data_IF_069614438025
#
_entry.id   IF_069614438025
#
_cell.length_a   1.000
_cell.length_b   1.000
_cell.length_c   1.000
_cell.angle_alpha   90.00
_cell.angle_beta   90.00
_cell.angle_gamma   90.00
#
_symmetry.space_group_name_H-M   'P 1'
#
loop_
_entity.id
_entity.type
_entity.pdbx_description
1 polymer ?
#
# COMPACT_ATOMS: atom_id res chain seq x y z
N UNK A 1 16.02 42.37 -53.40
CA UNK A 1 16.19 41.73 -52.54
C UNK A 1 15.35 42.71 -51.18
N UNK A 2 14.29 42.35 -50.96
CA UNK A 2 13.58 42.71 -49.32
C UNK A 2 12.35 42.04 -48.90
N UNK A 3 12.28 41.13 -49.12
CA UNK A 3 10.82 39.83 -49.04
C UNK A 3 11.40 38.71 -47.78
N UNK A 4 12.22 39.19 -47.44
CA UNK A 4 12.97 38.07 -46.40
C UNK A 4 13.28 38.14 -44.82
N UNK A 5 12.98 39.55 -44.81
CA UNK A 5 12.62 40.53 -43.66
C UNK A 5 11.41 40.27 -42.49
N UNK A 6 10.58 40.02 -43.29
CA UNK A 6 8.99 39.63 -42.50
C UNK A 6 8.70 38.18 -41.86
N UNK A 7 9.33 37.22 -42.22
CA UNK A 7 9.29 35.94 -41.48
C UNK A 7 9.99 35.38 -40.15
N UNK A 8 10.63 36.16 -39.57
CA UNK A 8 11.68 36.17 -38.43
C UNK A 8 10.56 36.80 -37.06
N UNK A 9 9.13 37.57 -37.57
CA UNK A 9 8.60 37.86 -35.86
C UNK A 9 7.44 36.52 -35.85
N UNK A 10 7.22 36.34 -36.95
CA UNK A 10 5.87 34.94 -36.94
C UNK A 10 6.54 34.01 -36.62
N UNK A 11 7.80 33.58 -37.01
CA UNK A 11 8.16 31.74 -35.96
C UNK A 11 9.06 32.42 -34.98
N UNK A 12 9.08 33.77 -34.35
CA UNK A 12 9.42 34.11 -33.43
C UNK A 12 7.69 33.69 -31.69
N UNK A 13 7.05 34.18 -32.12
CA UNK A 13 6.00 34.29 -32.16
C UNK A 13 5.08 32.90 -32.10
N UNK A 14 5.31 31.88 -32.85
CA UNK A 14 4.87 30.53 -32.85
C UNK A 14 5.61 29.91 -31.61
N UNK A 15 6.85 30.41 -31.51
CA UNK A 15 8.27 29.65 -30.84
C UNK A 15 7.85 29.90 -29.07
N UNK A 16 7.02 31.28 -28.73
CA UNK A 16 6.79 31.70 -27.79
C UNK A 16 5.61 31.29 -27.39
N UNK A 17 4.14 30.66 -27.99
CA UNK A 17 2.97 30.34 -27.75
C UNK A 17 2.94 28.51 -27.27
N UNK A 18 4.43 28.30 -28.10
CA UNK A 18 4.62 27.16 -27.41
C UNK A 18 5.14 26.93 -26.21
N UNK A 19 5.85 27.48 -25.42
CA UNK A 19 6.55 27.53 -24.09
C UNK A 19 5.61 27.78 -23.14
N UNK A 20 4.32 28.91 -23.58
CA UNK A 20 3.35 29.11 -22.29
C UNK A 20 2.34 28.18 -21.87
N UNK A 21 1.91 27.77 -23.33
CA UNK A 21 0.98 25.96 -23.76
C UNK A 21 1.14 25.14 -22.39
N UNK A 22 2.35 24.98 -22.40
CA UNK A 22 2.62 24.08 -21.11
C UNK A 22 2.15 24.81 -19.41
N UNK A 23 0.72 24.26 -19.40
CA UNK A 23 0.20 24.34 -18.30
C UNK A 23 1.21 23.41 -17.16
N UNK A 24 1.40 23.92 -15.57
CA UNK A 24 1.94 22.82 -14.96
C UNK A 24 1.35 21.68 -14.71
N UNK A 25 2.12 20.28 -15.36
CA UNK A 25 1.23 19.45 -15.81
C UNK A 25 0.66 18.63 -13.93
N UNK A 26 1.21 19.31 -12.94
CA UNK A 26 0.92 19.14 -11.38
C UNK A 26 0.54 19.80 -10.94
N UNK A 27 -0.88 20.73 -11.27
CA UNK A 27 -2.09 21.75 -10.62
C UNK A 27 -2.98 20.74 -10.08
N UNK A 28 -2.78 19.40 -10.07
CA UNK A 28 -3.90 18.86 -9.04
C UNK A 28 -3.45 18.08 -7.90
N UNK A 29 -4.17 18.62 -6.92
CA UNK A 29 -4.03 18.48 -5.27
C UNK A 29 -3.14 17.14 -4.66
N UNK A 30 -3.53 16.01 -5.79
CA UNK A 30 -3.15 14.86 -5.66
C UNK A 30 -1.61 13.84 -6.26
N UNK A 31 -1.86 15.04 -7.27
CA UNK A 31 0.23 14.98 -7.05
C UNK A 31 1.26 16.04 -7.29
N UNK A 32 2.53 15.74 -7.22
CA UNK A 32 3.42 16.31 -6.48
C UNK A 32 4.44 16.46 -7.94
N UNK A 33 5.11 17.56 -7.73
CA UNK A 33 6.52 17.82 -8.87
C UNK A 33 7.34 16.76 -8.25
N UNK A 34 8.18 16.03 -9.00
CA UNK A 34 9.21 15.57 -9.00
C UNK A 34 10.48 16.18 -8.78
N UNK A 35 11.29 17.06 -8.09
CA UNK A 35 11.96 18.11 -7.56
C UNK A 35 13.18 17.02 -8.75
N UNK A 36 14.27 17.74 -8.60
CA UNK A 36 15.56 17.56 -8.96
C UNK A 36 16.14 16.54 -7.86
N UNK A 37 16.18 17.01 -6.48
CA UNK A 37 16.89 16.32 -5.49
C UNK A 37 16.02 16.14 -4.43
N UNK A 38 15.47 14.66 -3.87
CA UNK A 38 15.13 14.25 -3.07
C UNK A 38 15.27 13.33 -1.61
N UNK A 39 15.38 13.08 -0.79
CA UNK A 39 16.20 12.11 -0.14
C UNK A 39 14.76 11.16 1.06
N UNK A 40 14.07 12.09 0.79
CA UNK A 40 12.97 11.76 1.96
C UNK A 40 12.00 10.67 1.92
N UNK A 41 12.23 9.42 2.83
CA UNK A 41 11.08 8.33 2.15
C UNK A 41 10.03 8.69 2.45
N UNK A 42 8.77 7.74 1.26
CA UNK A 42 7.64 7.37 1.62
C UNK A 42 7.20 7.33 2.92
N UNK A 43 5.97 8.15 3.36
CA UNK A 43 5.37 8.23 4.91
C UNK A 43 4.27 6.94 4.54
N UNK A 44 4.85 5.50 5.59
CA UNK A 44 3.87 4.49 5.35
C UNK A 44 3.11 4.06 6.26
N UNK A 45 1.81 3.79 6.42
CA UNK A 45 0.68 3.61 7.55
C UNK A 45 -0.53 2.13 7.09
N UNK A 46 -1.05 1.52 7.83
CA UNK A 46 -1.35 0.45 7.38
C UNK A 46 -2.67 1.44 7.70
N UNK A 47 -3.74 1.01 7.34
CA UNK A 47 -5.37 1.13 7.30
C UNK A 47 -5.95 -0.23 7.66
N UNK A 48 -6.54 -0.54 9.11
CA UNK A 48 -7.07 -2.24 9.16
C UNK A 48 -8.31 -1.97 9.49
N UNK A 49 -9.36 -2.53 8.66
CA UNK A 49 -10.68 -2.82 9.08
C UNK A 49 -11.22 -3.68 9.53
N UNK A 50 -11.53 -4.14 10.70
CA UNK A 50 -12.27 -5.20 10.92
C UNK A 50 -13.85 -5.34 11.42
N UNK A 51 -14.34 -6.32 11.07
CA UNK A 51 -15.95 -6.45 11.04
C UNK A 51 -15.92 -7.75 11.64
N UNK A 52 -16.63 -7.31 12.87
CA UNK A 52 -16.49 -8.62 13.94
C UNK A 52 -18.46 -9.09 13.70
N UNK A 53 -19.00 -9.76 13.63
CA UNK A 53 -20.84 -10.51 13.98
C UNK A 53 -20.06 -11.48 15.44
N UNK A 54 -21.08 -10.32 16.32
CA UNK A 54 -21.69 -10.18 17.32
C UNK A 54 -23.19 -10.91 18.09
N UNK A 55 -23.47 -11.33 18.80
CA UNK A 55 -24.70 -11.61 19.30
C UNK A 55 -26.04 -10.34 19.04
N UNK A 56 -25.20 -9.06 19.34
CA UNK A 56 -25.51 -7.60 19.46
C UNK A 56 -26.13 -7.66 17.80
N UNK A 57 -25.37 -8.10 16.74
CA UNK A 57 -25.37 -7.36 16.12
C UNK A 57 -23.72 -7.26 15.17
N UNK A 58 -23.89 -6.89 13.72
CA UNK A 58 -22.22 -6.54 12.97
C UNK A 58 -21.92 -5.31 13.95
N UNK A 59 -20.77 -5.46 14.44
CA UNK A 59 -19.75 -4.18 14.76
C UNK A 59 -18.41 -3.30 14.09
N UNK A 60 -17.72 -2.72 13.31
CA UNK A 60 -17.31 -2.20 12.12
C UNK A 60 -16.05 -1.25 13.71
N UNK A 61 -14.98 -1.53 13.15
CA UNK A 61 -14.00 -0.71 13.34
C UNK A 61 -12.96 -0.45 11.95
N UNK A 62 -12.16 0.61 12.30
CA UNK A 62 -11.00 1.18 11.15
C UNK A 62 -9.89 1.91 12.26
N UNK A 63 -8.73 1.32 12.18
CA UNK A 63 -7.67 1.89 12.88
C UNK A 63 -6.75 2.20 12.08
N UNK A 64 -5.40 3.03 12.10
CA UNK A 64 -4.27 3.63 11.57
C UNK A 64 -3.86 3.22 11.99
N UNK A 65 -2.22 3.03 11.80
CA UNK A 65 -0.81 2.35 12.60
C UNK A 65 -0.01 3.11 11.21
N UNK A 66 0.88 3.69 11.99
CA UNK A 66 2.19 4.37 11.33
C UNK A 66 3.44 3.92 12.12
N UNK A 67 3.80 3.20 13.22
CA UNK A 67 5.09 2.38 13.44
C UNK A 67 5.05 1.30 12.48
N UNK A 68 6.81 0.98 12.68
CA UNK A 68 7.37 0.12 12.01
C UNK A 68 7.00 -0.95 11.80
N UNK A 69 6.28 -1.42 13.27
CA UNK A 69 6.19 -3.24 13.43
C UNK A 69 5.02 -2.59 14.08
N UNK A 70 3.89 -3.25 13.98
CA UNK A 70 2.08 -3.41 15.03
C UNK A 70 2.29 -4.52 14.62
N UNK A 71 1.43 -4.92 15.94
CA UNK A 71 0.84 -6.08 16.35
C UNK A 71 -0.99 -5.58 16.53
N UNK A 72 -1.82 -7.00 15.55
CA UNK A 72 -3.66 -6.49 15.99
C UNK A 72 -3.54 -7.56 16.78
N UNK A 73 -4.77 -7.93 17.24
CA UNK A 73 -5.41 -9.64 17.29
C UNK A 73 -6.76 -8.91 17.26
N UNK A 74 -7.15 -10.23 16.27
CA UNK A 74 -8.35 -10.35 15.47
C UNK A 74 -9.12 -12.15 15.82
N UNK A 75 -10.15 -12.19 15.76
CA UNK A 75 -10.86 -13.18 16.21
C UNK A 75 -11.09 -14.38 14.32
N UNK A 76 -11.02 -15.79 14.25
CA UNK A 76 -10.87 -16.28 13.39
C UNK A 76 -12.06 -16.14 12.66
N UNK A 77 -13.41 -15.54 13.41
CA UNK A 77 -14.86 -15.24 12.65
C UNK A 77 -14.90 -13.82 12.21
N UNK A 78 -13.88 -13.10 12.21
CA UNK A 78 -13.33 -11.46 11.73
C UNK A 78 -13.29 -11.51 10.03
N UNK A 79 -14.04 -10.54 9.57
CA UNK A 79 -13.56 -10.45 8.36
C UNK A 79 -12.43 -9.02 8.32
N UNK A 80 -11.54 -9.07 7.87
CA UNK A 80 -10.04 -8.51 8.22
C UNK A 80 -9.73 -7.50 6.18
N UNK A 81 -10.01 -6.42 6.58
CA UNK A 81 -9.78 -5.68 5.19
C UNK A 81 -8.31 -4.96 5.73
N UNK A 82 -7.42 -5.22 5.01
CA UNK A 82 -6.27 -4.64 5.09
C UNK A 82 -5.41 -3.48 4.27
N UNK A 83 -5.39 -2.47 4.25
CA UNK A 83 -4.48 -1.63 2.74
C UNK A 83 -3.08 -0.65 3.44
N UNK A 84 -2.05 -0.51 2.61
CA UNK A 84 -1.11 -0.13 3.14
C UNK A 84 -1.32 1.34 1.91
N UNK A 85 -1.20 2.64 3.09
CA UNK A 85 -1.08 3.72 2.41
C UNK A 85 0.38 4.16 2.56
N UNK A 86 1.21 4.62 1.50
CA UNK A 86 2.27 6.16 1.10
C UNK A 86 1.60 7.34 0.56
N UNK A 87 2.37 8.10 1.57
CA UNK A 87 2.28 9.49 1.17
C UNK A 87 3.63 10.13 1.03
N UNK A 88 3.57 10.82 -0.19
CA UNK A 88 5.47 11.45 -0.37
C UNK A 88 4.66 12.40 -0.97
N UNK A 89 5.01 14.13 0.18
CA UNK A 89 4.46 15.14 -0.55
C UNK A 89 5.67 16.01 -1.24
N UNK A 90 6.66 15.04 -1.95
CA UNK A 90 8.07 15.94 -1.93
C UNK A 90 8.37 15.73 -3.87
N UNK A 91 8.38 14.11 -3.22
CA UNK A 91 8.47 13.76 -4.84
C UNK A 91 7.89 12.51 -5.60
N UNK A 92 6.74 11.93 -4.69
CA UNK A 92 5.34 11.55 -4.62
C UNK A 92 5.93 9.87 -4.90
N UNK A 93 5.31 9.11 -4.25
CA UNK A 93 4.67 7.44 -4.50
C UNK A 93 5.14 6.49 -6.11
N UNK A 94 6.25 6.43 -6.18
CA UNK A 94 6.42 5.50 -7.63
C UNK A 94 6.06 4.19 -7.22
N UNK A 95 5.98 3.48 -6.58
CA UNK A 95 5.82 2.32 -6.12
C UNK A 95 5.14 2.00 -4.71
N UNK A 96 4.37 0.96 -4.60
CA UNK A 96 4.21 0.11 -3.20
C UNK A 96 3.95 -1.39 -3.85
N UNK A 97 4.13 -1.94 -2.37
CA UNK A 97 4.05 -3.45 -2.63
C UNK A 97 3.33 -3.90 -0.80
N UNK A 98 2.38 -4.60 -1.10
CA UNK A 98 2.20 -5.93 0.46
C UNK A 98 2.50 -7.31 0.06
N UNK A 99 3.47 -7.66 0.81
CA UNK A 99 3.25 -9.55 0.56
C UNK A 99 3.53 -9.92 2.34
N UNK A 100 3.77 -10.85 2.25
CA UNK A 100 3.95 -11.87 3.75
C UNK A 100 3.69 -13.33 3.28
N UNK A 101 3.45 -13.93 4.96
CA UNK A 101 2.88 -15.22 5.20
C UNK A 101 2.27 -15.20 6.41
N UNK A 102 1.56 -16.49 6.65
CA UNK A 102 0.67 -16.91 7.47
C UNK A 102 1.55 -17.98 8.10
N UNK A 103 1.49 -18.50 9.37
CA UNK A 103 1.41 -19.88 10.21
C UNK A 103 0.97 -19.57 11.02
N UNK A 104 0.71 -21.21 11.55
CA UNK A 104 -0.93 -21.82 12.63
C UNK A 104 -0.42 -23.19 13.18
N UNK A 105 -0.40 -23.41 14.64
CA UNK A 105 -0.62 -24.53 14.71
C UNK A 105 -1.74 -24.89 15.32
N UNK A 106 -2.19 -26.17 14.75
CA UNK A 106 -3.26 -27.08 15.15
C UNK A 106 -2.93 -28.10 16.30
N UNK A 107 -4.06 -28.35 17.22
CA UNK A 107 -3.85 -29.61 18.40
C UNK A 107 -4.73 -30.54 18.19
N UNK A 108 -4.28 -31.76 17.70
CA UNK A 108 -5.48 -32.78 17.68
C UNK A 108 -6.36 -33.01 19.09
N UNK A 109 -7.77 -33.31 18.78
CA UNK A 109 -8.35 -33.52 19.10
C UNK A 109 -8.46 -35.31 19.55
N UNK A 110 -7.67 -35.79 20.74
CA UNK A 110 -7.48 -36.82 21.27
C UNK A 110 -6.06 -36.97 21.96
N UNK A 111 -4.82 -36.25 21.80
CA UNK A 111 -3.72 -36.48 22.18
C UNK A 111 -2.78 -36.78 20.88
N UNK A 112 -2.83 -36.30 19.77
CA UNK A 112 -1.81 -36.31 18.84
C UNK A 112 -1.00 -35.29 18.63
N UNK A 113 0.30 -35.39 17.59
CA UNK A 113 1.41 -34.75 17.38
C UNK A 113 0.26 -33.35 17.07
N UNK A 114 0.91 -32.14 17.62
CA UNK A 114 0.72 -30.42 17.03
C UNK A 114 0.89 -30.44 15.46
N UNK A 115 0.25 -30.07 14.77
CA UNK A 115 0.63 -29.36 13.46
C UNK A 115 0.83 -28.22 13.27
N UNK A 116 2.24 -27.78 12.23
CA UNK A 116 2.18 -26.70 12.24
C UNK A 116 1.90 -26.72 10.80
N UNK A 117 1.03 -25.81 10.07
CA UNK A 117 0.51 -25.15 8.97
C UNK A 117 1.63 -23.71 8.63
N UNK A 118 2.20 -23.69 7.53
CA UNK A 118 2.77 -22.12 6.86
C UNK A 118 2.34 -22.07 5.52
N UNK A 119 2.47 -20.61 4.80
CA UNK A 119 2.16 -20.42 3.74
C UNK A 119 2.52 -19.01 3.46
N UNK A 120 2.25 -18.49 2.15
CA UNK A 120 2.21 -17.33 2.15
C UNK A 120 1.55 -16.70 1.82
N UNK A 121 1.42 -14.97 2.01
CA UNK A 121 0.24 -14.25 1.38
C UNK A 121 0.26 -13.69 0.16
N UNK A 122 -0.07 -14.07 -1.03
CA UNK A 122 0.32 -13.62 -2.38
C UNK A 122 0.75 -11.85 -2.22
N UNK A 123 1.71 -11.55 -3.33
CA UNK A 123 1.90 -9.93 -3.64
C UNK A 123 1.08 -9.60 -4.40
N UNK A 124 0.86 -8.35 -3.68
CA UNK A 124 0.09 -7.02 -4.27
C UNK A 124 1.48 -6.07 -4.46
N UNK A 125 1.55 -5.36 -6.19
CA UNK A 125 2.48 -4.58 -6.30
C UNK A 125 1.64 -3.70 -6.86
N UNK A 126 2.27 -2.15 -7.18
CA UNK A 126 1.60 -1.32 -7.92
C UNK A 126 2.71 -0.26 -8.03
N UNK A 127 3.30 0.15 -9.40
CA UNK A 127 3.93 0.88 -10.11
C UNK A 127 3.87 2.20 -10.88
N UNK A 128 4.15 3.30 -10.68
CA UNK A 128 3.83 4.40 -11.74
C UNK A 128 5.29 4.78 -12.18
N UNK A 129 5.92 4.10 -12.54
CA UNK A 129 7.45 4.33 -13.09
C UNK A 129 7.17 5.50 -14.73
N UNK A 130 5.96 5.29 -15.39
CA UNK A 130 5.46 5.57 -16.37
C UNK A 130 5.45 7.51 -16.05
N UNK A 131 4.93 7.98 -14.53
CA UNK A 131 4.84 9.22 -14.47
C UNK A 131 6.41 9.89 -14.15
N UNK A 132 7.03 10.96 -14.89
CA UNK A 132 7.98 11.54 -15.23
C UNK A 132 8.40 12.91 -14.89
N UNK A 133 7.13 13.89 -14.77
CA UNK A 133 7.39 15.31 -14.33
C UNK A 133 6.44 15.09 -12.80
N UNK A 134 5.65 14.60 -12.62
CA UNK A 134 4.49 14.51 -11.63
C UNK A 134 4.22 13.23 -11.22
N UNK A 135 4.57 12.59 -9.66
CA UNK A 135 4.58 11.68 -8.63
C UNK A 135 2.80 11.81 -8.47
N UNK A 136 2.27 10.75 -7.92
CA UNK A 136 1.05 10.62 -6.78
C UNK A 136 1.48 10.70 -5.39
N UNK A 137 0.72 11.61 -4.83
CA UNK A 137 1.38 12.29 -3.44
C UNK A 137 0.49 10.83 -2.41
N UNK A 138 -0.46 10.23 -2.58
CA UNK A 138 -0.53 9.21 -1.52
C UNK A 138 -1.65 8.22 -2.89
N UNK A 139 -1.20 6.82 -2.04
CA UNK A 139 -1.72 5.67 -2.96
C UNK A 139 -1.84 5.19 -2.41
N UNK A 140 -3.16 3.92 -2.16
CA UNK A 140 -3.25 2.92 -1.92
C UNK A 140 -3.75 1.68 -1.92
N UNK A 141 -2.96 0.66 -1.78
CA UNK A 141 -2.90 -0.94 -2.20
C UNK A 141 -3.71 -1.52 -1.48
N UNK A 142 -4.11 -2.53 -1.29
CA UNK A 142 -5.17 -3.34 -0.31
C UNK A 142 -5.63 -5.07 -0.36
N UNK A 143 -5.43 -5.78 0.75
CA UNK A 143 -6.52 -7.06 0.71
C UNK A 143 -7.77 -6.76 1.50
N UNK A 144 -8.99 -6.59 0.58
CA UNK A 144 -10.42 -6.84 0.78
C UNK A 144 -11.03 -8.55 1.15
N UNK A 145 -10.97 -8.54 2.31
CA UNK A 145 -11.53 -9.44 3.20
C UNK A 145 -10.34 -10.61 2.96
N UNK A 146 -9.18 -10.24 3.46
CA UNK A 146 -7.80 -11.31 4.17
C UNK A 146 -8.23 -12.53 4.67
N UNK A 147 -8.33 -13.50 4.17
CA UNK A 147 -8.81 -14.50 4.83
C UNK A 147 -7.63 -15.18 6.09
N UNK A 148 -8.43 -14.91 7.00
CA UNK A 148 -7.59 -15.14 8.21
C UNK A 148 -8.68 -16.19 8.95
N UNK A 149 -9.40 -16.90 8.25
CA UNK A 149 -10.36 -18.19 8.68
C UNK A 149 -9.11 -19.63 8.52
N UNK A 150 -8.39 -19.76 9.40
CA UNK A 150 -7.65 -20.97 9.26
C UNK A 150 -8.95 -22.43 9.77
N UNK A 151 -8.09 -23.32 9.41
CA UNK A 151 -8.66 -24.57 9.60
C UNK A 151 -8.08 -25.85 10.30
N UNK A 152 -7.92 -26.43 11.36
CA UNK A 152 -7.72 -27.65 11.80
C UNK A 152 -7.80 -28.94 11.07
N UNK A 153 -7.28 -29.71 10.38
CA UNK A 153 -7.50 -30.94 9.82
C UNK A 153 -7.82 -31.70 10.79
N UNK A 154 -8.92 -32.74 10.88
CA UNK A 154 -9.45 -33.57 11.55
C UNK A 154 -10.01 -33.30 12.49
N UNK A 155 -10.58 -32.19 12.87
CA UNK A 155 -11.53 -30.81 14.06
C UNK A 155 -10.19 -30.74 15.10
N UNK A 156 -9.13 -30.87 14.95
CA UNK A 156 -8.46 -30.00 16.07
C UNK A 156 -8.87 -28.77 16.27
N UNK A 157 -7.75 -28.37 17.23
CA UNK A 157 -8.22 -26.93 17.88
C UNK A 157 -7.09 -26.08 17.61
N UNK A 158 -7.27 -24.81 17.06
CA UNK A 158 -6.72 -24.10 16.85
C UNK A 158 -5.53 -23.88 17.83
N UNK A 159 -4.75 -23.29 18.05
CA UNK A 159 -3.99 -23.27 19.12
C UNK A 159 -2.85 -21.68 19.52
N UNK A 160 -2.70 -21.35 18.12
CA UNK A 160 -1.88 -20.18 17.85
C UNK A 160 -1.90 -20.53 16.32
N UNK A 161 -2.43 -18.61 15.59
CA UNK A 161 -2.35 -18.01 14.39
C UNK A 161 -1.98 -17.03 14.31
N UNK A 162 -0.79 -16.55 13.15
CA UNK A 162 -0.35 -15.15 12.76
C UNK A 162 -0.37 -15.10 11.59
N UNK A 163 -0.67 -13.72 10.46
CA UNK A 163 -0.47 -13.51 9.26
C UNK A 163 0.49 -12.18 9.79
N UNK A 164 1.60 -12.22 8.96
CA UNK A 164 2.51 -10.94 8.63
C UNK A 164 2.74 -10.10 7.38
N UNK A 165 1.77 -9.27 7.57
CA UNK A 165 2.21 -8.67 5.94
C UNK A 165 3.84 -7.63 6.32
N UNK A 166 4.35 -7.14 5.48
CA UNK A 166 5.35 -6.39 5.28
C UNK A 166 4.51 -5.22 3.82
N UNK A 167 4.79 -3.94 4.15
CA UNK A 167 4.73 -3.00 3.12
C UNK A 167 5.80 -2.17 2.92
N UNK A 168 6.27 -2.24 1.78
CA UNK A 168 7.23 -1.29 1.32
C UNK A 168 6.50 -0.27 0.25
N UNK A 169 7.52 0.92 0.23
CA UNK A 169 7.06 2.30 -1.08
C UNK A 169 8.26 2.52 -1.24
N UNK A 170 7.91 2.93 -2.45
CA UNK A 170 9.38 3.91 -3.16
C UNK A 170 8.82 5.30 -3.62
N UNK A 171 9.98 6.03 -3.23
CA UNK A 171 9.56 7.21 -4.22
C UNK A 171 10.32 7.39 -5.64
N UNK A 172 10.15 8.56 -6.39
CA UNK A 172 10.38 9.13 -7.97
C UNK A 172 12.36 8.80 -7.82
N UNK A 173 13.06 9.72 -6.10
CA UNK A 173 14.20 9.80 -6.19
C UNK A 173 14.78 8.42 -5.24
N UNK A 174 14.49 7.54 -5.39
CA UNK A 174 15.10 6.54 -4.50
C UNK A 174 14.99 6.26 -3.28
N UNK A 175 13.86 7.18 -2.51
CA UNK A 175 13.77 6.99 -1.28
C UNK A 175 12.96 5.83 -0.87
N UNK A 176 13.11 4.71 -0.20
CA UNK A 176 12.42 3.69 0.00
C UNK A 176 11.87 3.49 1.91
N UNK A 177 10.50 3.15 1.81
CA UNK A 177 10.24 3.05 3.33
C UNK A 177 9.93 1.58 3.30
N UNK A 178 9.63 0.68 4.63
CA UNK A 178 9.11 -0.53 5.22
C UNK A 178 8.37 -0.44 6.43
N UNK A 179 7.43 -0.84 6.44
CA UNK A 179 6.35 -1.47 7.67
C UNK A 179 5.95 -2.86 7.87
N UNK A 180 5.71 -2.88 8.69
CA UNK A 180 5.40 -4.48 9.17
C UNK A 180 3.96 -4.57 9.91
N UNK A 181 3.03 -5.18 9.84
CA UNK A 181 2.00 -5.55 10.45
C UNK A 181 2.02 -6.96 10.80
N UNK A 182 1.75 -7.53 11.97
CA UNK A 182 1.55 -8.65 12.41
C UNK A 182 0.07 -8.60 12.62
N UNK A 183 -0.69 -9.96 12.61
CA UNK A 183 -2.46 -10.22 13.17
C UNK A 183 -2.32 -11.43 13.47
N UNK A 184 -2.10 -11.46 14.81
CA UNK A 184 -2.73 -12.68 15.73
C UNK A 184 -4.52 -12.82 15.89
N UNK A 185 -4.38 -14.33 15.19
CA UNK A 185 -6.00 -14.56 15.33
C UNK A 185 -5.97 -15.04 16.37
N UNK A 186 -7.36 -15.02 17.37
CA UNK A 186 -7.78 -16.06 18.62
C UNK A 186 -8.90 -16.27 17.77
N UNK A 187 -9.49 -17.86 18.91
CA UNK A 187 -10.76 -18.29 18.51
C UNK A 187 -11.73 -17.28 19.10
#
# INVERSE_FOLDING_TARGET
MKKALLLLPVLLSLFTCLIISCKPCCDDPMIVRIPEADGTPPALQWEVAVKSQTPDGPISSINLYNEQTTGITVKTTDQVDVYLIATDKESGVKSLMIQGGFGYTCTPQGGGIPLAVDGIVAKKSEAFSQLTTCGLKTWKIGYDALNVAFSCPGGGDLSAAIVTLQGNANNFKGGSSDIILNIEVTQ
#
